data_IF_968845105632
#
_entry.id   IF_968845105632
#
_cell.length_a   1.000
_cell.length_b   1.000
_cell.length_c   1.000
_cell.angle_alpha   90.00
_cell.angle_beta   90.00
_cell.angle_gamma   90.00
#
_symmetry.space_group_name_H-M   'P 1'
#
loop_
_entity.id
_entity.type
_entity.pdbx_description
1 polymer ?
#
# COMPACT_ATOMS: atom_id res chain seq x y z
N UNK A 1 -35.83 5.16 -9.71
CA UNK A 1 -35.04 3.94 -9.73
C UNK A 1 -34.08 3.44 -10.76
N UNK A 2 -34.23 3.76 -11.84
CA UNK A 2 -33.28 3.19 -12.49
C UNK A 2 -31.94 4.10 -12.80
N UNK A 3 -32.26 5.56 -12.62
CA UNK A 3 -30.96 6.54 -12.51
C UNK A 3 -30.12 6.05 -11.23
N UNK A 4 -30.33 5.80 -10.27
CA UNK A 4 -29.71 6.02 -9.02
C UNK A 4 -28.75 4.48 -9.41
N UNK A 5 -29.46 3.23 -9.57
CA UNK A 5 -28.71 2.20 -9.88
C UNK A 5 -27.29 2.58 -10.86
N UNK A 6 -27.68 3.21 -11.97
CA UNK A 6 -26.57 3.30 -12.93
C UNK A 6 -25.06 3.80 -12.44
N UNK A 7 -25.65 5.15 -11.78
CA UNK A 7 -24.89 6.35 -10.97
C UNK A 7 -23.96 5.22 -10.04
N UNK A 8 -24.95 4.45 -9.19
CA UNK A 8 -24.19 3.47 -7.70
C UNK A 8 -23.11 2.26 -9.13
N UNK A 9 -23.48 1.82 -10.22
CA UNK A 9 -22.78 1.03 -10.96
C UNK A 9 -21.58 1.46 -11.74
N UNK A 10 -21.59 2.93 -12.23
CA UNK A 10 -20.68 3.29 -11.98
C UNK A 10 -19.46 3.86 -11.17
N UNK A 11 -19.70 4.03 -10.10
CA UNK A 11 -19.18 4.24 -8.82
C UNK A 11 -18.03 2.59 -8.57
N UNK A 12 -19.43 1.39 -8.16
CA UNK A 12 -18.60 0.51 -8.79
C UNK A 12 -17.21 0.09 -9.50
N UNK A 13 -17.39 0.58 -10.62
CA UNK A 13 -16.55 0.16 -11.74
C UNK A 13 -15.35 1.22 -11.45
N UNK A 14 -15.51 2.43 -11.10
CA UNK A 14 -14.16 3.62 -10.89
C UNK A 14 -13.67 3.01 -9.83
N UNK A 15 -14.28 2.83 -8.40
CA UNK A 15 -13.66 2.06 -7.12
C UNK A 15 -13.13 0.84 -7.84
N UNK A 16 -13.60 -0.60 -8.47
CA UNK A 16 -12.72 -1.29 -8.97
C UNK A 16 -11.63 -1.50 -9.62
N UNK A 17 -11.58 -0.20 -10.59
CA UNK A 17 -10.46 0.76 -11.07
C UNK A 17 -9.21 0.96 -10.23
N UNK A 18 -9.74 1.80 -9.08
CA UNK A 18 -8.88 2.40 -8.41
C UNK A 18 -8.34 1.39 -7.26
N UNK A 19 -9.13 0.50 -7.16
CA UNK A 19 -8.52 -0.92 -6.18
C UNK A 19 -7.68 -1.76 -7.04
N UNK A 20 -7.63 -2.08 -7.93
CA UNK A 20 -7.00 -2.82 -8.70
C UNK A 20 -5.80 -1.31 -9.24
N UNK A 21 -5.32 -0.42 -9.67
CA UNK A 21 -4.52 0.28 -9.76
C UNK A 21 -3.58 0.67 -8.52
N UNK A 22 -4.33 0.84 -7.12
CA UNK A 22 -3.83 1.44 -5.69
C UNK A 22 -3.27 0.44 -4.79
N UNK A 23 -4.23 -0.32 -4.74
CA UNK A 23 -4.21 -1.12 -3.61
C UNK A 23 -3.80 -3.50 -3.82
N UNK A 24 -3.89 -3.40 -5.32
CA UNK A 24 -3.90 -4.71 -5.71
C UNK A 24 -2.68 -4.85 -5.40
N UNK A 25 -2.58 -5.99 -4.69
CA UNK A 25 -1.03 -6.54 -4.15
C UNK A 25 -0.50 -5.66 -3.44
N UNK A 26 -1.01 -4.98 -2.50
CA UNK A 26 0.05 -4.06 -1.78
C UNK A 26 0.29 -4.67 -0.56
N UNK A 27 0.33 -6.13 -0.20
CA UNK A 27 0.78 -6.92 1.11
C UNK A 27 2.41 -6.98 0.08
N UNK A 28 2.45 -7.22 -1.50
CA UNK A 28 4.03 -7.77 -1.94
C UNK A 28 4.22 -6.79 -1.73
N UNK A 29 3.68 -5.35 -2.31
CA UNK A 29 4.61 -4.17 -2.68
C UNK A 29 5.32 -4.04 -0.95
N UNK A 30 4.60 -4.28 -0.08
CA UNK A 30 5.20 -3.97 0.96
C UNK A 30 6.12 -4.79 1.69
N UNK A 31 6.08 -6.04 1.24
CA UNK A 31 7.00 -7.41 1.30
C UNK A 31 8.18 -6.74 0.67
N UNK A 32 8.39 -6.01 -0.77
CA UNK A 32 9.17 -5.75 -1.26
C UNK A 32 10.19 -4.37 -0.70
N UNK A 33 9.25 -3.33 -0.12
CA UNK A 33 9.62 -2.28 0.64
C UNK A 33 10.28 -2.86 1.50
N UNK A 34 10.08 -3.37 2.69
CA UNK A 34 11.08 -3.90 3.38
C UNK A 34 12.41 -4.61 3.36
N UNK A 35 12.06 -5.67 2.14
CA UNK A 35 13.09 -6.14 1.42
C UNK A 35 14.68 -4.76 0.76
N UNK A 36 13.70 -3.88 0.54
CA UNK A 36 14.93 -2.77 0.31
C UNK A 36 15.03 -1.89 1.12
N UNK A 37 14.95 -1.75 2.06
CA UNK A 37 15.01 -0.90 3.26
C UNK A 37 16.48 -2.01 3.80
N UNK A 38 15.88 -3.20 4.08
CA UNK A 38 17.20 -4.23 4.55
C UNK A 38 18.08 -3.99 3.54
N UNK A 39 18.03 -4.14 2.29
CA UNK A 39 19.28 -3.66 1.51
C UNK A 39 19.93 -2.40 1.97
N UNK A 40 19.20 -1.62 1.79
CA UNK A 40 19.67 0.04 2.28
C UNK A 40 20.52 0.16 3.74
N UNK A 41 19.67 -0.97 4.58
CA UNK A 41 20.42 -0.82 5.71
C UNK A 41 21.98 -1.83 5.92
N UNK A 42 21.65 -2.22 4.88
CA UNK A 42 22.99 -2.91 5.21
C UNK A 42 24.17 -2.47 4.30
N UNK A 43 23.83 -2.15 3.10
CA UNK A 43 24.72 -0.96 2.37
C UNK A 43 25.35 0.19 3.24
N UNK A 44 24.36 0.94 4.07
CA UNK A 44 24.82 1.95 4.52
C UNK A 44 25.75 1.20 6.09
N UNK A 45 25.81 0.07 6.19
CA UNK A 45 26.59 -0.40 7.55
C UNK A 45 27.85 -0.69 6.82
N UNK A 46 28.19 -1.03 5.45
CA UNK A 46 29.18 -1.59 4.98
C UNK A 46 29.77 0.05 4.01
N UNK A 47 28.94 0.63 3.57
CA UNK A 47 29.91 1.85 3.57
C UNK A 47 29.05 3.13 4.13
N UNK A 48 29.43 3.67 5.19
CA UNK A 48 28.81 4.07 5.37
C UNK A 48 29.11 6.05 4.94
N UNK A 49 27.89 6.48 3.67
CA UNK A 49 28.04 7.54 3.23
C UNK A 49 26.73 8.61 3.89
N UNK A 50 26.62 9.70 3.36
CA UNK A 50 25.79 10.78 3.40
C UNK A 50 24.27 10.10 1.99
N UNK A 51 24.60 9.50 1.16
CA UNK A 51 23.84 9.02 -0.06
C UNK A 51 23.15 7.39 0.47
N UNK A 52 24.07 6.75 1.41
CA UNK A 52 23.57 5.57 1.69
C UNK A 52 22.65 5.72 3.15
N UNK A 53 22.79 6.81 3.60
CA UNK A 53 21.73 7.42 5.01
C UNK A 53 20.36 7.90 4.76
N UNK A 54 20.40 8.99 3.17
CA UNK A 54 19.03 9.41 2.03
C UNK A 54 18.77 8.11 1.37
N UNK A 55 19.32 7.72 1.00
CA UNK A 55 18.74 6.03 0.33
C UNK A 55 17.70 5.30 1.65
N UNK A 56 18.35 5.43 2.55
CA UNK A 56 17.72 4.41 3.70
C UNK A 56 16.65 5.16 4.19
N UNK A 57 17.00 6.64 4.35
CA UNK A 57 15.40 7.14 4.59
C UNK A 57 13.95 7.16 3.85
N UNK A 58 14.70 7.25 2.74
CA UNK A 58 13.55 7.32 1.23
C UNK A 58 12.95 5.74 1.52
N UNK A 59 13.95 4.71 1.57
CA UNK A 59 12.95 2.95 2.04
C UNK A 59 12.08 3.45 3.15
N UNK A 60 12.60 3.70 3.93
CA UNK A 60 11.75 3.80 5.46
C UNK A 60 10.33 4.60 5.21
N UNK A 61 10.93 5.40 4.51
CA UNK A 61 9.21 6.42 4.57
C UNK A 61 8.62 6.10 3.48
N UNK A 62 9.02 5.29 2.41
CA UNK A 62 7.81 4.50 1.16
C UNK A 62 7.42 3.53 2.07
N UNK A 63 8.28 2.52 3.14
CA UNK A 63 7.73 1.61 3.93
C UNK A 63 6.50 1.73 4.73
N UNK A 64 6.86 2.93 5.13
CA UNK A 64 5.63 3.56 6.30
C UNK A 64 4.42 3.84 5.43
N UNK A 65 4.41 4.40 4.31
CA UNK A 65 3.48 4.81 3.36
C UNK A 65 2.52 3.54 3.29
N UNK A 66 3.65 2.47 2.61
CA UNK A 66 2.77 1.54 2.14
C UNK A 66 2.17 0.51 3.77
N UNK A 67 2.55 0.68 4.44
CA UNK A 67 1.83 -0.31 5.63
C UNK A 67 0.96 0.54 6.10
N UNK A 68 0.78 1.74 5.92
CA UNK A 68 -0.25 3.09 6.65
C UNK A 68 -1.43 2.36 5.55
N UNK A 69 -1.45 2.27 4.08
CA UNK A 69 -2.16 1.88 3.47
C UNK A 69 -2.83 0.68 3.55
N UNK A 70 -1.76 -0.39 3.69
CA UNK A 70 -2.29 -1.85 3.68
C UNK A 70 -2.71 -2.18 5.37
N UNK A 71 -2.93 -1.39 5.89
CA UNK A 71 -3.72 -1.52 7.47
C UNK A 71 -5.12 -0.93 7.57
N UNK A 72 -5.15 0.24 6.57
CA UNK A 72 -6.26 0.48 6.35
C UNK A 72 -7.27 -0.35 4.92
N UNK A 73 -6.79 -1.14 4.62
CA UNK A 73 -7.00 -1.91 3.73
C UNK A 73 -7.79 -2.89 4.13
N UNK A 74 -6.84 -3.99 5.17
CA UNK A 74 -6.96 -4.92 6.25
C UNK A 74 -8.59 -4.84 7.05
N UNK A 75 -7.98 -2.92 7.27
CA UNK A 75 -9.62 -2.65 8.47
C UNK A 75 -11.08 -2.58 7.75
N UNK A 76 -10.57 -1.98 6.42
CA UNK A 76 -11.62 -2.00 5.81
C UNK A 76 -12.75 -3.63 4.96
N UNK A 77 -11.47 -4.38 4.96
CA UNK A 77 -11.85 -5.66 4.49
C UNK A 77 -12.60 -6.43 5.51
N UNK A 78 -11.51 -6.28 7.12
CA UNK A 78 -12.34 -6.56 7.81
C UNK A 78 -13.69 -6.00 8.68
N UNK A 79 -14.24 -4.44 8.18
CA UNK A 79 -15.17 -4.12 7.87
C UNK A 79 -16.14 -4.95 7.21
N UNK A 80 -16.06 -5.19 6.35
CA UNK A 80 -16.39 -5.89 5.13
C UNK A 80 -17.17 -7.13 5.45
N UNK A 81 -16.18 -8.29 5.89
CA UNK A 81 -16.89 -9.27 6.44
C UNK A 81 -17.11 -9.38 7.74
N UNK A 82 -17.67 -8.68 8.80
CA UNK A 82 -18.23 -7.81 9.62
C UNK A 82 -19.80 -7.83 9.71
N UNK A 83 -20.14 -7.33 8.30
CA UNK A 83 -20.84 -7.16 7.76
C UNK A 83 -22.09 -7.90 7.27
N UNK A 84 -21.07 -8.82 6.53
CA UNK A 84 -21.49 -10.18 5.93
C UNK A 84 -22.08 -11.27 6.71
N UNK A 85 -21.53 -10.83 8.13
CA UNK A 85 -22.08 -11.89 9.25
C UNK A 85 -23.38 -11.67 9.99
#
# INVERSE_FOLDING_TARGET
MFCLYQKLKQVKITLKKLNRTHYYDIHERVLVARAALAVAQLEGLERPSHETLEAKRGCKVQLLELQRAEELFLRQKSRQLWILI
#
